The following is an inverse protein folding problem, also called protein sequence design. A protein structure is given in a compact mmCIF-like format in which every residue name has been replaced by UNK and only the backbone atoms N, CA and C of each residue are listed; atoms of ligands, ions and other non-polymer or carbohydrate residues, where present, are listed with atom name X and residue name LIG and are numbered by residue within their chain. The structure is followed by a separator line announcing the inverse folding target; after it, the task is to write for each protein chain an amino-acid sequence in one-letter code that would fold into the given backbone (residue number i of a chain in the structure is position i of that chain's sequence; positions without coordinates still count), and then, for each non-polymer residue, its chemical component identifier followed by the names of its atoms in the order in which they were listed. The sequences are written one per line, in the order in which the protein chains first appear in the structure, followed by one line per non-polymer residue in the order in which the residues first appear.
data_IF_409611723264
#
_entry.id   IF_409611723264
#
_cell.length_a   1.000
_cell.length_b   1.000
_cell.length_c   1.000
_cell.angle_alpha   90.00
_cell.angle_beta   90.00
_cell.angle_gamma   90.00
#
_symmetry.space_group_name_H-M   'P 1'
#
loop_
_entity.id
_entity.type
_entity.pdbx_description
1 polymer ?
#
# COMPACT_ATOMS: atom_id res chain seq x y z
N UNK A 1 -14.30 4.19 12.27
CA UNK A 1 -12.44 4.28 11.72
C UNK A 1 -13.05 3.56 10.38
N UNK A 2 -12.15 4.74 9.13
CA UNK A 2 -12.18 4.02 8.13
C UNK A 2 -10.74 4.67 7.34
N UNK A 3 -10.34 3.05 7.14
CA UNK A 3 -8.71 2.87 6.22
C UNK A 3 -8.66 3.10 4.87
N UNK A 4 -8.57 3.74 3.91
CA UNK A 4 -8.14 3.68 2.41
C UNK A 4 -7.03 2.90 2.08
N UNK A 5 -6.92 1.57 1.47
CA UNK A 5 -5.51 1.07 0.81
C UNK A 5 -5.90 1.11 -0.54
N UNK A 6 -4.26 1.47 -0.99
CA UNK A 6 -3.47 1.93 -2.61
C UNK A 6 -2.86 0.83 -2.42
N UNK A 7 -3.48 -0.21 -3.09
CA UNK A 7 -2.43 -1.08 -4.23
C UNK A 7 -1.61 -0.40 -5.14
N UNK A 8 -0.28 -0.60 -5.36
CA UNK A 8 0.33 -0.76 -6.45
C UNK A 8 1.08 -1.17 -7.01
N UNK A 9 1.03 -2.59 -6.47
CA UNK A 9 1.16 -3.62 -7.86
C UNK A 9 0.31 -4.12 -8.95
N UNK A 10 1.00 -4.99 -9.91
CA UNK A 10 0.19 -5.35 -11.34
C UNK A 10 -0.83 -6.00 -11.16
N UNK A 11 -1.70 -6.61 -9.89
CA UNK A 11 -2.91 -7.54 -10.00
C UNK A 11 -2.77 -8.57 -10.44
N UNK A 12 -1.18 -9.30 -10.28
CA UNK A 12 -1.27 -10.63 -10.39
C UNK A 12 -1.73 -11.83 -9.29
N UNK A 13 -2.81 -12.90 -10.12
CA UNK A 13 -3.12 -13.31 -8.81
C UNK A 13 -1.96 -14.36 -8.31
N UNK A 14 -1.17 -14.31 -8.40
CA UNK A 14 -0.15 -15.28 -7.12
C UNK A 14 0.70 -13.57 -6.96
N UNK A 15 0.29 -12.59 -6.50
CA UNK A 15 1.34 -11.59 -5.89
C UNK A 15 0.75 -11.87 -4.47
N UNK A 16 1.81 -11.83 -4.02
CA UNK A 16 2.00 -12.48 -2.07
C UNK A 16 1.55 -10.73 -1.34
N UNK A 17 1.69 -8.92 -2.14
CA UNK A 17 1.27 -8.23 -1.27
C UNK A 17 -0.15 -8.69 -1.40
N UNK A 18 -1.17 -8.66 -2.01
CA UNK A 18 -2.43 -9.42 -2.53
C UNK A 18 -3.02 -10.31 -1.26
N UNK A 19 -2.29 -10.90 -1.27
CA UNK A 19 -2.59 -12.11 0.12
C UNK A 19 -2.35 -11.45 1.03
N UNK A 20 -1.44 -10.94 1.15
CA UNK A 20 -1.21 -10.49 2.96
C UNK A 20 -2.47 -9.23 2.86
N UNK A 21 -2.88 -8.24 2.35
CA UNK A 21 -3.52 -7.25 2.13
C UNK A 21 -5.11 -7.97 2.34
N UNK A 22 -5.37 -8.85 1.96
CA UNK A 22 -6.95 -9.56 2.00
C UNK A 22 -6.87 -10.35 3.23
N UNK A 23 -5.67 -10.85 4.15
CA UNK A 23 -5.28 -11.04 5.76
C UNK A 23 -5.62 -9.86 6.23
N UNK A 24 -5.21 -8.71 5.92
CA UNK A 24 -5.17 -7.48 6.80
C UNK A 24 -6.69 -6.63 6.99
N UNK A 25 -7.34 -7.04 5.73
CA UNK A 25 -8.44 -6.57 5.54
C UNK A 25 -9.37 -7.47 6.27
N UNK A 26 -9.35 -8.73 6.01
CA UNK A 26 -10.48 -9.46 7.25
C UNK A 26 -10.26 -9.60 8.66
N UNK A 27 -9.10 -9.13 9.14
CA UNK A 27 -9.01 -9.20 10.67
C UNK A 27 -9.27 -7.83 11.02
N UNK A 28 -8.85 -6.36 9.88
CA UNK A 28 -9.43 -4.88 10.45
C UNK A 28 -11.02 -5.35 10.10
N UNK A 29 -11.92 -6.26 9.13
CA UNK A 29 -13.65 -5.89 9.07
C UNK A 29 -14.06 -6.62 10.03
N UNK A 30 -13.45 -7.75 10.88
CA UNK A 30 -13.72 -8.39 12.05
C UNK A 30 -13.97 -7.08 13.38
N UNK A 31 -12.66 -6.28 13.17
CA UNK A 31 -12.59 -5.51 14.15
C UNK A 31 -13.40 -4.21 13.87
N UNK A 32 -14.01 -4.34 13.00
CA UNK A 32 -15.13 -3.24 12.67
C UNK A 32 -14.89 -2.25 11.99
N UNK A 33 -13.38 -2.18 11.64
CA UNK A 33 -12.68 -0.96 10.80
C UNK A 33 -13.18 -0.98 9.58
N UNK A 34 -13.95 0.10 8.82
CA UNK A 34 -14.54 0.27 7.60
C UNK A 34 -13.33 0.19 6.44
N UNK A 35 -13.33 -0.35 5.36
CA UNK A 35 -11.81 -0.76 4.57
C UNK A 35 -12.51 -0.60 3.12
N UNK A 36 -11.82 0.49 2.71
CA UNK A 36 -11.91 0.50 0.93
C UNK A 36 -10.15 0.42 0.12
N UNK A 37 -10.25 -0.20 -0.57
CA UNK A 37 -9.67 -0.59 -1.30
C UNK A 37 -9.42 -0.22 -2.96
N UNK A 38 -8.31 1.04 -3.18
CA UNK A 38 -8.47 1.31 -4.64
C UNK A 38 -6.83 0.60 -5.15
N UNK A 39 -7.25 -0.08 -6.48
CA UNK A 39 -5.93 -0.87 -7.31
C UNK A 39 -6.12 0.01 -8.03
N UNK A 40 -4.79 0.33 -8.07
CA UNK A 40 -4.50 1.58 -9.12
C UNK A 40 -3.98 1.33 -10.54
N UNK A 41 -3.86 -0.08 -10.70
CA UNK A 41 -3.83 -0.52 -11.88
C UNK A 41 -5.25 -0.63 -12.42
N UNK A 42 -6.12 -0.66 -12.56
CA UNK A 42 -7.31 -0.23 -12.10
C UNK A 42 -8.00 0.80 -12.53
N UNK A 43 -7.15 1.70 -12.29
CA UNK A 43 -7.56 3.47 -11.72
C UNK A 43 -6.31 4.12 -13.29
N UNK A 44 -5.47 3.55 -13.91
CA UNK A 44 -4.44 3.95 -14.62
C UNK A 44 -4.65 5.30 -15.26
N UNK A 45 -5.79 5.45 -15.71
CA UNK A 45 -6.60 6.24 -16.46
C UNK A 45 -6.58 7.77 -15.87
N UNK A 46 -6.51 7.82 -14.42
CA UNK A 46 -7.50 8.50 -13.93
C UNK A 46 -6.73 8.60 -12.48
N UNK A 47 -5.40 8.07 -12.11
CA UNK A 47 -4.58 8.22 -10.83
C UNK A 47 -4.39 9.50 -9.99
N UNK A 48 -4.76 10.73 -11.09
CA UNK A 48 -4.85 11.85 -10.51
C UNK A 48 -6.37 12.18 -9.61
N UNK A 49 -6.63 11.37 -10.28
CA UNK A 49 -7.84 11.45 -8.76
C UNK A 49 -8.14 10.87 -7.32
N UNK A 50 -7.46 9.68 -7.17
CA UNK A 50 -7.07 9.29 -6.32
C UNK A 50 -7.10 9.93 -5.16
N UNK A 51 -6.30 11.15 -5.07
CA UNK A 51 -6.19 11.77 -3.90
C UNK A 51 -6.60 12.07 -3.39
N UNK A 52 -7.91 12.65 -4.08
CA UNK A 52 -9.27 13.47 -3.51
C UNK A 52 -9.49 12.26 -2.30
N UNK A 53 -9.62 10.78 -2.35
CA UNK A 53 -9.98 9.75 -1.75
C UNK A 53 -9.70 9.88 -0.22
N UNK A 54 -8.61 10.62 -0.10
CA UNK A 54 -7.90 11.00 1.28
C UNK A 54 -9.05 11.35 2.47
N UNK A 55 -9.38 12.58 1.90
CA UNK A 55 -10.64 13.53 2.88
C UNK A 55 -11.52 12.41 3.50
N UNK A 56 -11.96 11.31 3.37
CA UNK A 56 -12.96 10.50 3.88
C UNK A 56 -11.97 9.21 4.74
N UNK A 57 -10.85 9.68 4.87
CA UNK A 57 -9.92 8.03 5.03
C UNK A 57 -9.13 8.94 6.94
N UNK A 58 -9.37 8.13 7.78
CA UNK A 58 -9.18 8.18 9.07
C UNK A 58 -7.12 7.88 8.99
N UNK A 59 -7.04 6.68 7.88
CA UNK A 59 -5.64 6.35 8.31
C UNK A 59 -5.79 5.43 6.59
N UNK A 60 -4.43 5.24 6.26
CA UNK A 60 -4.05 4.41 4.97
C UNK A 60 -2.50 3.46 5.04
N UNK A 61 -3.39 2.77 3.81
CA UNK A 61 -2.13 2.17 4.17
C UNK A 61 -1.85 1.69 1.91
N UNK A 62 -0.50 1.88 1.91
CA UNK A 62 0.40 2.04 0.97
C UNK A 62 1.39 0.70 0.78
N UNK A 63 0.54 -0.73 -0.18
CA UNK A 63 0.81 -1.72 -0.58
C UNK A 63 1.19 -1.95 -2.07
N UNK A 64 2.88 -2.77 -1.87
CA UNK A 64 2.92 -2.68 -3.21
C UNK A 64 3.74 -3.94 -2.90
N UNK A 65 4.34 -4.79 -4.77
CA UNK A 65 5.23 -5.75 -4.44
C UNK A 65 6.49 -5.13 -4.57
N UNK A 66 7.97 -5.45 -4.73
CA UNK A 66 8.85 -4.99 -5.05
C UNK A 66 9.07 -5.32 -6.89
N UNK A 67 9.47 -4.45 -7.80
CA UNK A 67 9.92 -4.35 -8.74
C UNK A 67 11.26 -3.57 -9.39
N UNK A 68 12.07 -4.51 -10.05
CA UNK A 68 13.17 -4.04 -9.79
C UNK A 68 14.10 -3.43 -9.04
N UNK A 69 14.03 -3.56 -7.72
CA UNK A 69 14.12 -3.10 -6.47
C UNK A 69 13.51 -1.80 -6.08
N UNK A 70 12.76 -1.64 -6.37
CA UNK A 70 11.72 -0.74 -6.28
C UNK A 70 9.95 -0.71 -5.98
N UNK A 71 9.44 0.53 -5.81
CA UNK A 71 8.13 0.21 -5.42
C UNK A 71 7.01 -0.16 -6.43
N UNK A 72 7.39 0.26 -8.09
CA UNK A 72 6.62 -0.42 -9.22
C UNK A 72 6.00 1.43 -9.36
N UNK A 73 5.68 1.06 -10.98
CA UNK A 73 5.56 2.47 -11.51
C UNK A 73 4.09 2.70 -11.44
N UNK A 74 3.01 1.84 -11.04
CA UNK A 74 1.65 2.45 -10.12
C UNK A 74 2.10 2.95 -9.24
N UNK A 75 2.46 3.15 -8.00
CA UNK A 75 3.08 3.01 -7.23
C UNK A 75 3.47 4.63 -7.19
N UNK A 76 4.41 4.22 -8.24
CA UNK A 76 5.43 6.46 -8.19
C UNK A 76 4.55 6.40 -8.44
N UNK A 77 3.66 6.71 -9.65
CA UNK A 77 2.47 7.21 -10.44
C UNK A 77 1.73 7.78 -9.25
N UNK A 78 1.08 6.62 -8.28
CA UNK A 78 0.35 7.11 -7.35
C UNK A 78 0.83 8.49 -6.53
N UNK A 79 2.80 8.30 -5.99
CA UNK A 79 3.06 9.15 -4.94
C UNK A 79 3.09 10.61 -5.95
N UNK A 80 3.41 10.66 -7.50
CA UNK A 80 3.98 11.87 -8.18
C UNK A 80 2.06 12.97 -8.26
N UNK A 81 0.97 12.00 -8.26
CA UNK A 81 -0.31 12.34 -8.03
C UNK A 81 -0.81 12.99 -6.72
N UNK A 82 -0.09 12.95 -5.61
CA UNK A 82 -0.18 12.95 -4.34
C UNK A 82 0.52 14.22 -4.25
N UNK A 83 1.69 14.50 -4.81
CA UNK A 83 2.57 15.49 -4.62
C UNK A 83 1.59 16.84 -5.64
N UNK A 84 1.20 16.13 -6.73
CA UNK A 84 0.53 17.45 -7.66
C UNK A 84 -0.54 18.07 -7.27
N UNK A 85 -1.30 17.08 -6.87
CA UNK A 85 -2.84 17.20 -6.82
C UNK A 85 -3.63 16.87 -5.20
N UNK A 86 -2.55 16.42 -3.96
CA UNK A 86 -2.86 16.15 -2.45
C UNK A 86 -3.26 16.99 -1.97
N UNK A 87 -4.25 17.51 -1.01
CA UNK A 87 -4.14 18.33 -0.06
C UNK A 87 -3.47 18.18 1.29
N UNK A 88 -1.83 18.97 0.89
CA UNK A 88 -1.25 19.00 2.32
C UNK A 88 -1.79 19.32 3.23
N UNK A 89 -2.70 19.41 3.93
CA UNK A 89 -3.64 19.49 4.87
C UNK A 89 -4.08 18.04 5.46
N UNK A 90 -4.60 17.47 4.58
CA UNK A 90 -5.62 16.56 4.53
C UNK A 90 -4.26 15.62 4.35
N UNK A 91 -3.27 15.68 4.30
CA UNK A 91 -2.55 14.53 4.05
C UNK A 91 -1.60 14.35 5.38
N UNK A 92 -1.13 15.60 5.80
CA UNK A 92 -0.42 15.97 7.55
C UNK A 92 -1.33 15.06 8.47
N UNK A 93 -2.47 14.98 8.20
CA UNK A 93 -3.41 14.14 9.69
C UNK A 93 -3.27 12.88 9.39
N UNK A 94 -3.10 12.37 8.61
CA UNK A 94 -2.83 11.25 7.89
C UNK A 94 -1.55 10.22 8.47
N UNK A 95 -2.07 8.94 8.75
CA UNK A 95 -0.86 7.99 9.26
C UNK A 95 -0.77 6.88 8.13
N UNK A 96 0.38 6.32 7.80
CA UNK A 96 0.41 5.97 6.72
C UNK A 96 0.76 4.45 7.34
N UNK A 97 0.17 3.18 6.68
CA UNK A 97 0.99 1.81 6.94
C UNK A 97 1.57 1.00 5.49
N UNK A 98 3.01 1.36 5.27
CA UNK A 98 3.36 0.75 4.59
C UNK A 98 3.48 -0.77 4.54
N UNK A 99 2.93 -1.61 3.34
CA UNK A 99 3.04 -2.89 3.35
C UNK A 99 4.05 -3.59 1.61
N UNK A 100 5.22 -4.41 2.06
CA UNK A 100 5.61 -4.26 0.43
C UNK A 100 6.31 -5.57 0.48
N UNK A 101 5.87 -6.55 -0.33
CA UNK A 101 6.27 -7.97 -0.03
C UNK A 101 7.45 -7.97 -1.37
N UNK A 102 7.99 -8.92 -1.54
CA UNK A 102 9.06 -9.51 -2.48
C UNK A 102 8.98 -10.58 -2.81
N UNK A 103 9.08 -11.08 -4.54
CA UNK A 103 9.76 -12.86 -4.70
C UNK A 103 10.69 -12.63 -5.16
N UNK A 104 12.05 -11.35 -4.56
CA UNK A 104 13.00 -11.48 -4.93
C UNK A 104 14.30 -11.31 -4.12
N UNK A 105 13.92 -9.59 -3.66
CA UNK A 105 14.50 -9.06 -2.43
C UNK A 105 14.15 -7.55 -2.78
N UNK A 106 14.53 -6.79 -1.94
CA UNK A 106 14.07 -5.29 -1.99
C UNK A 106 13.01 -4.54 -0.85
N UNK A 107 12.60 -5.57 -0.19
CA UNK A 107 11.18 -5.11 0.44
C UNK A 107 11.26 -4.35 1.34
N UNK A 108 12.59 -4.60 2.31
CA UNK A 108 13.12 -3.09 3.30
C UNK A 108 13.44 -2.44 2.33
N UNK A 109 13.64 -1.77 1.58
CA UNK A 109 13.50 -0.96 0.84
C UNK A 109 13.21 -0.35 0.39
N UNK A 110 11.94 -0.74 0.02
CA UNK A 110 10.55 -0.66 -0.76
C UNK A 110 9.56 -0.23 0.52
N UNK A 111 9.89 -0.45 1.74
CA UNK A 111 8.99 -0.07 2.71
C UNK A 111 9.61 1.17 2.95
N UNK A 112 10.86 1.29 3.38
CA UNK A 112 11.65 2.57 3.44
C UNK A 112 11.44 3.82 2.56
N UNK A 113 11.21 3.24 1.40
CA UNK A 113 11.01 4.22 0.25
C UNK A 113 9.42 4.83 1.04
N UNK A 114 8.56 3.78 0.69
CA UNK A 114 7.02 4.55 1.00
C UNK A 114 7.17 5.50 2.12
N UNK A 115 7.68 5.06 3.15
CA UNK A 115 7.52 5.74 4.46
C UNK A 115 8.21 7.38 4.06
N UNK A 116 9.47 7.52 3.77
CA UNK A 116 10.35 8.15 3.23
C UNK A 116 8.98 9.45 2.28
N UNK A 117 8.72 8.53 1.37
CA UNK A 117 8.09 9.73 0.63
C UNK A 117 6.28 10.07 1.22
N UNK A 118 5.95 9.37 1.96
CA UNK A 118 4.74 9.66 2.78
C UNK A 118 5.56 11.14 3.68
N UNK A 119 6.41 10.93 4.61
CA UNK A 119 7.06 12.20 5.31
C UNK A 119 7.54 13.22 4.06
N UNK A 120 8.31 13.14 2.38
CA UNK A 120 7.68 14.16 1.92
C UNK A 120 6.50 14.45 1.86
N UNK A 121 5.69 14.02 1.12
CA UNK A 121 4.17 14.87 1.38
C UNK A 121 3.60 15.59 2.62
N UNK A 122 4.29 15.09 3.89
CA UNK A 122 3.95 15.60 4.82
C UNK A 122 2.88 14.96 5.79
N UNK A 123 2.81 13.92 5.89
CA UNK A 123 2.41 12.49 6.30
C UNK A 123 3.17 11.90 7.77
N UNK A 124 2.02 11.12 8.02
CA UNK A 124 2.61 9.93 9.16
C UNK A 124 3.22 8.96 8.74
N UNK A 125 4.39 8.41 8.43
CA UNK A 125 4.44 6.83 8.44
C UNK A 125 4.63 6.44 9.39
N UNK A 126 4.14 5.18 9.52
CA UNK A 126 3.89 4.30 10.57
C UNK A 126 4.84 2.84 10.92
N UNK A 127 5.74 2.18 11.28
CA UNK A 127 6.20 0.86 11.29
C UNK A 127 4.93 -0.19 10.08
N UNK A 128 5.38 -0.69 9.08
CA UNK A 128 4.68 -1.32 8.22
C UNK A 128 5.17 -2.92 8.00
N UNK A 129 4.44 -4.15 7.00
CA UNK A 129 4.89 -5.34 6.69
C UNK A 129 6.14 -5.03 5.61
N UNK A 130 6.99 -5.56 6.24
CA UNK A 130 7.69 -6.56 4.94
C UNK A 130 8.09 -7.79 4.80
N UNK A 131 8.38 -8.72 3.27
CA UNK A 131 8.52 -9.89 3.70
C UNK A 131 9.30 -10.31 2.11
N UNK A 132 9.80 -11.01 2.36
CA UNK A 132 10.15 -11.79 0.98
C UNK A 132 9.61 -13.22 1.37
N UNK A 133 8.98 -13.97 0.14
CA UNK A 133 8.40 -15.07 -0.27
C UNK A 133 8.25 -15.82 -1.84
N UNK A 134 9.19 -16.57 -2.10
CA UNK A 134 8.98 -17.08 -3.58
C UNK A 134 7.67 -17.10 -4.20
N UNK A 135 6.80 -17.74 -3.49
CA UNK A 135 5.22 -17.93 -3.93
C UNK A 135 4.54 -17.74 -2.70
N UNK A 136 3.08 -17.77 -3.34
CA UNK A 136 1.56 -17.76 -2.55
C UNK A 136 1.87 -18.93 -1.64
N UNK A 137 2.08 -20.02 -2.32
CA UNK A 137 1.68 -21.70 -1.56
C UNK A 137 3.12 -21.90 -0.39
N UNK A 138 4.36 -21.54 -0.73
CA UNK A 138 4.57 -21.09 0.45
C UNK A 138 4.54 -20.30 1.90
N UNK A 139 3.83 -19.33 1.60
CA UNK A 139 3.27 -17.98 2.19
C UNK A 139 2.32 -18.76 3.18
N UNK A 140 1.30 -19.63 2.41
CA UNK A 140 -0.07 -20.32 2.81
C UNK A 140 0.73 -21.88 3.95
N UNK A 141 1.41 -22.49 3.62
CA UNK A 141 2.18 -22.97 4.26
C UNK A 141 2.82 -22.73 5.50
N UNK A 142 3.68 -22.12 5.27
CA UNK A 142 4.39 -20.98 6.52
C UNK A 142 3.76 -20.40 7.35
N UNK A 143 2.04 -19.98 7.07
CA UNK A 143 1.64 -19.52 8.25
C UNK A 143 1.89 -17.98 9.30
N UNK A 144 2.90 -17.68 8.65
CA UNK A 144 3.86 -16.82 9.57
C UNK A 144 3.09 -15.19 8.89
N UNK A 145 2.12 -15.25 7.91
CA UNK A 145 1.28 -13.93 7.30
C UNK A 145 0.26 -14.29 7.19
N UNK A 146 -0.23 -15.23 7.70
CA UNK A 146 -2.01 -16.08 7.25
C UNK A 146 -2.16 -15.38 9.31
#
# INVERSE_FOLDING_TARGET
MKINVYYGGRGLLDDPTLYVLKKMEDVLRDLRVNIERFNIYEHKNEIATLPLTFKEADGIILATTVEWYGIGGYMQQFLDACWLYGDKETIAGIYMCPVVMSTTYGEREGKLSLAAAWEILGGLPCSGICGYIENTVTLEMNGQYG
#
